data_IF_623423690307
#
_entry.id   IF_623423690307
#
_cell.length_a   1.000
_cell.length_b   1.000
_cell.length_c   1.000
_cell.angle_alpha   90.00
_cell.angle_beta   90.00
_cell.angle_gamma   90.00
#
_symmetry.space_group_name_H-M   'P 1'
#
loop_
_entity.id
_entity.type
_entity.pdbx_description
1 polymer ?
#
# COMPACT_ATOMS: atom_id res chain seq x y z
N UNK A 1 -9.92 -29.41 -27.67
CA UNK A 1 -9.85 -28.93 -26.76
C UNK A 1 -10.50 -28.24 -26.27
N UNK A 2 -11.06 -27.42 -25.22
CA UNK A 2 -12.08 -26.38 -25.31
C UNK A 2 -11.43 -25.09 -25.00
N UNK A 3 -10.91 -24.29 -26.12
CA UNK A 3 -10.17 -22.80 -26.19
C UNK A 3 -10.57 -22.06 -25.20
N UNK A 4 -11.62 -21.98 -24.54
CA UNK A 4 -12.29 -20.80 -23.43
C UNK A 4 -11.37 -21.60 -21.98
N UNK A 5 -10.93 -22.58 -22.42
CA UNK A 5 -10.61 -23.04 -20.95
C UNK A 5 -9.23 -22.61 -20.83
N UNK A 6 -8.59 -22.99 -21.75
CA UNK A 6 -6.73 -22.52 -22.29
C UNK A 6 -6.99 -21.40 -22.07
N UNK A 7 -7.86 -20.23 -22.69
CA UNK A 7 -7.45 -18.84 -22.40
C UNK A 7 -8.07 -18.24 -20.66
N UNK A 8 -8.99 -19.12 -20.51
CA UNK A 8 -9.24 -18.84 -19.06
C UNK A 8 -8.49 -19.58 -17.89
N UNK A 9 -7.99 -20.13 -18.22
CA UNK A 9 -7.16 -21.23 -17.24
C UNK A 9 -5.82 -20.52 -16.34
N UNK A 10 -4.96 -19.80 -17.21
CA UNK A 10 -4.13 -18.70 -16.75
C UNK A 10 -4.59 -17.68 -15.95
N UNK A 11 -5.90 -17.24 -15.95
CA UNK A 11 -5.88 -15.81 -15.53
C UNK A 11 -6.29 -16.36 -14.82
N UNK A 12 -7.16 -17.69 -13.91
CA UNK A 12 -7.73 -18.40 -12.32
C UNK A 12 -6.78 -18.73 -12.14
N UNK A 13 -5.98 -19.55 -12.60
CA UNK A 13 -4.54 -19.91 -11.46
C UNK A 13 -3.58 -19.18 -10.96
N UNK A 14 -3.76 -17.84 -11.64
CA UNK A 14 -2.29 -16.63 -11.22
C UNK A 14 -3.06 -16.06 -10.35
N UNK A 15 -5.03 -15.69 -10.48
CA UNK A 15 -5.47 -15.50 -9.39
C UNK A 15 -5.30 -16.34 -7.55
N UNK A 16 -5.93 -17.25 -7.83
CA UNK A 16 -6.03 -18.34 -7.32
C UNK A 16 -4.74 -18.43 -6.53
N UNK A 17 -4.24 -18.91 -7.40
CA UNK A 17 -2.71 -18.73 -6.58
C UNK A 17 -2.18 -17.26 -5.58
N UNK A 18 -1.80 -16.27 -5.69
CA UNK A 18 -1.78 -14.97 -4.96
C UNK A 18 -3.00 -15.04 -4.39
N UNK A 19 -4.73 -15.15 -4.44
CA UNK A 19 -5.07 -15.81 -3.53
C UNK A 19 -4.50 -16.44 -1.92
N UNK A 20 -4.10 -17.89 -2.57
CA UNK A 20 -3.59 -18.78 -1.44
C UNK A 20 -2.76 -18.41 -0.30
N UNK A 21 -1.36 -17.39 -1.26
CA UNK A 21 -0.74 -16.78 -0.83
C UNK A 21 -0.69 -15.81 0.24
N UNK A 22 -1.71 -15.01 0.18
CA UNK A 22 -2.17 -13.93 1.21
C UNK A 22 -2.02 -15.22 2.44
N UNK A 23 -1.42 -14.39 3.35
CA UNK A 23 -1.16 -14.83 4.45
C UNK A 23 -1.45 -14.79 5.95
N UNK A 24 -2.06 -13.58 5.82
CA UNK A 24 -2.24 -13.01 6.87
C UNK A 24 -3.80 -12.51 7.09
N UNK A 25 -4.51 -11.95 6.26
CA UNK A 25 -6.13 -11.44 5.62
C UNK A 25 -6.29 -11.47 4.44
N UNK A 26 -6.92 -13.27 4.49
CA UNK A 26 -7.19 -13.15 3.08
C UNK A 26 -8.70 -12.53 2.70
N UNK A 27 -8.32 -12.10 1.21
CA UNK A 27 -9.54 -11.07 1.13
C UNK A 27 -10.93 -12.06 0.50
N UNK A 28 -11.86 -11.05 0.77
CA UNK A 28 -13.11 -12.04 0.10
C UNK A 28 -13.63 -11.92 -1.42
N UNK A 29 -13.60 -13.18 -1.65
CA UNK A 29 -13.83 -13.87 -3.29
C UNK A 29 -14.93 -12.79 -3.81
N UNK A 30 -15.88 -12.33 -2.67
CA UNK A 30 -16.89 -11.40 -3.92
C UNK A 30 -16.08 -9.82 -4.18
N UNK A 31 -15.34 -9.58 -3.17
CA UNK A 31 -14.61 -8.57 -4.10
C UNK A 31 -13.64 -8.71 -4.77
N UNK A 32 -12.94 -9.82 -5.17
CA UNK A 32 -12.34 -9.68 -6.23
C UNK A 32 -12.54 -10.39 -7.07
N UNK A 33 -13.73 -11.10 -7.53
CA UNK A 33 -14.50 -11.13 -8.15
C UNK A 33 -14.94 -9.73 -8.76
N UNK A 34 -15.28 -8.55 -7.91
CA UNK A 34 -16.12 -7.49 -8.63
C UNK A 34 -15.20 -6.58 -9.60
N UNK A 35 -13.68 -6.97 -8.63
CA UNK A 35 -12.53 -6.13 -9.20
C UNK A 35 -12.10 -6.64 -10.59
N UNK A 36 -12.23 -8.13 -10.75
CA UNK A 36 -11.86 -8.75 -12.04
C UNK A 36 -13.19 -8.41 -12.71
N UNK A 37 -14.12 -8.10 -12.36
CA UNK A 37 -15.15 -7.97 -13.77
C UNK A 37 -14.78 -6.46 -13.96
N UNK A 38 -14.73 -5.27 -13.17
CA UNK A 38 -14.44 -4.21 -13.25
C UNK A 38 -13.32 -3.80 -14.58
N UNK A 39 -12.37 -5.17 -14.47
CA UNK A 39 -11.06 -5.62 -15.22
C UNK A 39 -11.59 -5.77 -16.90
N UNK A 40 -12.69 -6.71 -16.67
CA UNK A 40 -13.47 -6.79 -18.28
C UNK A 40 -13.79 -6.05 -18.57
N UNK A 41 -14.83 -4.63 -18.02
CA UNK A 41 -15.64 -4.08 -18.15
C UNK A 41 -14.23 -3.01 -18.56
N UNK A 42 -13.26 -3.03 -18.21
CA UNK A 42 -12.15 -1.63 -18.77
C UNK A 42 -10.88 -1.92 -19.73
N UNK A 43 -11.52 -3.43 -20.73
CA UNK A 43 -11.11 -3.74 -22.36
C UNK A 43 -12.39 -2.92 -22.85
N UNK A 44 -13.30 -3.13 -22.66
CA UNK A 44 -14.20 -2.79 -23.72
C UNK A 44 -13.67 -0.86 -24.47
N UNK A 45 -13.92 0.09 -23.49
CA UNK A 45 -12.92 1.29 -23.69
C UNK A 45 -11.99 1.42 -24.69
N UNK A 46 -10.54 0.01 -24.21
CA UNK A 46 -9.44 0.18 -24.81
C UNK A 46 -9.64 -0.70 -26.05
N UNK A 47 -10.61 -1.66 -26.38
CA UNK A 47 -10.97 -2.53 -27.88
C UNK A 47 -11.52 -1.12 -29.07
N UNK A 48 -12.15 0.22 -27.94
CA UNK A 48 -12.80 1.13 -28.92
C UNK A 48 -11.55 1.94 -29.68
N UNK A 49 -10.89 2.16 -28.80
CA UNK A 49 -9.55 3.09 -28.70
C UNK A 49 -8.75 2.33 -29.94
N UNK A 50 -8.46 1.35 -29.80
CA UNK A 50 -7.56 0.66 -30.56
C UNK A 50 -8.69 0.46 -32.35
N UNK A 51 -9.48 -0.01 -31.77
CA UNK A 51 -10.33 -0.09 -33.38
C UNK A 51 -10.25 1.34 -33.92
N UNK A 52 -10.30 2.87 -33.34
CA UNK A 52 -10.86 3.60 -34.00
C UNK A 52 -9.33 4.11 -34.43
N UNK A 53 -7.94 3.17 -34.09
CA UNK A 53 -6.48 3.64 -33.98
C UNK A 53 -5.98 2.78 -34.92
N UNK A 54 -6.68 1.85 -35.41
CA UNK A 54 -6.13 0.94 -36.55
C UNK A 54 -6.95 1.57 -37.93
N UNK A 55 -8.27 1.80 -38.00
CA UNK A 55 -9.01 2.45 -38.93
C UNK A 55 -8.26 3.85 -39.48
N UNK A 56 -6.99 4.18 -38.94
CA UNK A 56 -6.00 5.07 -39.64
C UNK A 56 -4.76 4.53 -40.27
N UNK A 57 -4.92 2.95 -40.62
CA UNK A 57 -3.83 2.35 -41.27
C UNK A 57 -2.29 2.03 -41.10
N UNK A 58 -2.00 1.28 -39.70
CA UNK A 58 -0.82 1.21 -39.87
C UNK A 58 -0.63 -0.45 -40.20
N UNK A 59 -0.26 -0.45 -40.93
CA UNK A 59 0.77 -1.40 -42.04
C UNK A 59 1.84 -1.98 -40.91
N UNK A 60 1.69 -2.73 -40.01
CA UNK A 60 3.08 -2.59 -38.81
C UNK A 60 4.73 -3.16 -39.67
N UNK A 61 4.44 -3.48 -40.64
CA UNK A 61 5.70 -3.79 -40.96
C UNK A 61 6.25 -2.50 -41.51
N UNK A 62 5.36 -1.59 -42.31
CA UNK A 62 6.26 -0.52 -42.45
C UNK A 62 6.63 0.47 -41.61
N UNK A 63 6.12 0.69 -40.24
CA UNK A 63 6.48 1.25 -39.29
C UNK A 63 7.41 1.60 -38.92
N UNK A 64 8.34 3.06 -39.28
CA UNK A 64 9.88 3.25 -38.10
C UNK A 64 9.47 2.70 -36.75
N UNK A 65 10.78 2.26 -36.44
CA UNK A 65 11.09 2.06 -34.99
C UNK A 65 10.39 2.73 -34.01
N UNK A 66 10.45 4.24 -34.28
CA UNK A 66 9.90 5.31 -33.61
C UNK A 66 8.57 5.08 -33.39
N UNK A 67 8.20 5.20 -34.88
CA UNK A 67 6.36 4.85 -34.83
C UNK A 67 5.78 3.64 -34.14
N UNK A 68 6.44 2.50 -34.22
CA UNK A 68 6.30 1.19 -33.42
C UNK A 68 5.99 1.34 -31.94
N UNK A 69 7.88 1.79 -31.39
CA UNK A 69 7.74 2.87 -29.89
C UNK A 69 6.88 3.42 -29.31
N UNK A 70 6.40 4.26 -30.26
CA UNK A 70 5.43 5.05 -30.18
C UNK A 70 3.66 4.69 -29.85
N UNK A 71 3.85 3.63 -30.57
CA UNK A 71 2.28 2.96 -30.71
C UNK A 71 2.23 2.08 -29.11
N UNK A 72 3.30 1.29 -29.05
CA UNK A 72 3.43 0.23 -28.11
C UNK A 72 3.36 0.67 -26.61
N UNK A 73 4.16 2.00 -26.52
CA UNK A 73 3.79 2.30 -25.17
C UNK A 73 3.00 3.50 -24.84
N UNK A 74 2.66 4.49 -25.98
CA UNK A 74 1.53 5.52 -25.56
C UNK A 74 0.53 4.97 -26.08
N UNK A 75 -0.20 4.48 -27.08
CA UNK A 75 -1.19 4.33 -27.80
C UNK A 75 -1.94 2.95 -27.03
N UNK A 76 -0.99 1.51 -26.98
CA UNK A 76 -1.25 0.31 -26.30
C UNK A 76 -0.99 0.66 -24.76
N UNK A 77 0.14 0.53 -24.58
CA UNK A 77 0.43 0.31 -23.22
C UNK A 77 0.13 1.10 -22.12
N UNK A 78 0.43 2.81 -23.07
CA UNK A 78 -0.54 3.86 -21.47
C UNK A 78 -2.00 3.80 -21.42
N UNK A 79 -2.59 3.50 -22.59
CA UNK A 79 -4.12 3.10 -22.53
C UNK A 79 -4.40 2.09 -21.77
N UNK A 80 -4.18 0.82 -21.91
CA UNK A 80 -4.47 -0.25 -21.09
C UNK A 80 -4.45 -0.26 -20.22
N UNK A 81 -3.26 0.24 -19.23
CA UNK A 81 -2.66 0.01 -18.05
C UNK A 81 -3.54 1.66 -17.31
N UNK A 82 -3.40 2.67 -17.99
CA UNK A 82 -4.99 3.58 -17.81
C UNK A 82 -6.04 2.97 -17.29
N UNK A 83 -6.69 2.18 -17.99
CA UNK A 83 -8.12 1.73 -17.63
C UNK A 83 -7.97 0.51 -16.71
N UNK A 84 -6.94 -0.35 -16.80
CA UNK A 84 -6.82 -1.25 -15.56
C UNK A 84 -6.48 -0.85 -14.65
N UNK A 85 -5.89 0.43 -14.17
CA UNK A 85 -5.96 1.48 -13.16
C UNK A 85 -6.94 1.91 -12.28
N UNK A 86 -7.89 2.44 -13.07
CA UNK A 86 -9.26 2.90 -13.58
C UNK A 86 -9.79 1.82 -12.87
N UNK A 87 -10.25 0.86 -13.10
CA UNK A 87 -10.64 -0.54 -12.34
C UNK A 87 -10.21 -0.96 -11.49
N UNK A 88 -9.14 -0.99 -10.82
CA UNK A 88 -8.75 -1.20 -9.58
C UNK A 88 -8.89 -0.03 -8.46
N UNK A 89 -8.98 1.40 -9.33
CA UNK A 89 -8.95 2.01 -7.84
C UNK A 89 -10.77 2.64 -8.23
N UNK A 90 -11.54 2.47 -8.83
CA UNK A 90 -13.02 2.20 -8.65
C UNK A 90 -13.45 1.94 -7.94
N UNK A 91 -13.08 0.47 -7.86
CA UNK A 91 -13.78 -1.09 -7.04
C UNK A 91 -12.75 -1.09 -5.52
N UNK A 92 -11.74 -0.89 -5.25
CA UNK A 92 -10.83 -1.45 -4.67
C UNK A 92 -10.15 -0.16 -3.38
N UNK A 93 -9.40 0.21 -4.65
CA UNK A 93 -8.53 1.59 -3.68
C UNK A 93 -8.86 2.06 -2.38
N UNK A 94 -10.51 2.63 -2.58
CA UNK A 94 -11.26 3.40 -1.57
C UNK A 94 -11.82 2.30 -0.58
N UNK A 95 -12.18 1.21 -0.94
CA UNK A 95 -12.87 0.22 -0.19
C UNK A 95 -12.30 -0.36 1.25
N UNK A 96 -12.79 -0.17 2.44
CA UNK A 96 -11.98 -0.95 3.61
C UNK A 96 -11.58 -1.98 3.57
N UNK A 97 -12.27 -2.90 2.82
CA UNK A 97 -11.62 -4.39 2.56
C UNK A 97 -9.70 -4.56 2.44
N UNK A 98 -9.32 -3.46 1.62
CA UNK A 98 -8.31 -3.26 1.00
C UNK A 98 -7.20 -2.76 2.71
N UNK A 99 -7.32 -2.96 3.44
CA UNK A 99 -6.97 -2.86 4.77
C UNK A 99 -5.25 -3.02 5.20
N UNK A 100 -4.46 -3.51 4.56
CA UNK A 100 -3.21 -4.33 4.17
C UNK A 100 -2.65 -3.69 2.77
N UNK A 101 -0.92 -3.87 2.65
CA UNK A 101 -0.65 -3.70 1.65
C UNK A 101 -0.75 -4.38 0.30
N UNK A 102 -0.71 -5.58 0.90
CA UNK A 102 -0.71 -6.91 0.03
C UNK A 102 -2.16 -6.42 -0.81
N UNK A 103 -2.93 -6.31 -0.18
CA UNK A 103 -4.42 -6.79 -0.75
C UNK A 103 -4.39 -5.52 -1.95
N UNK A 104 -3.49 -4.33 -2.00
CA UNK A 104 -3.43 -3.17 -2.97
C UNK A 104 -2.50 -4.01 -3.98
N UNK A 105 -1.75 -5.49 -3.88
CA UNK A 105 -1.93 -6.25 -5.16
C UNK A 105 -2.68 -6.93 -5.51
N UNK A 106 -3.25 -7.54 -4.62
CA UNK A 106 -4.23 -8.39 -4.86
C UNK A 106 -5.29 -8.19 -5.88
N UNK A 107 -6.10 -6.87 -5.61
CA UNK A 107 -6.98 -6.28 -6.27
C UNK A 107 -6.77 -5.39 -7.68
N UNK A 108 -5.21 -5.23 -7.75
CA UNK A 108 -4.70 -4.50 -8.89
C UNK A 108 -4.73 -5.41 -9.83
N UNK A 109 -3.76 -6.78 -9.59
CA UNK A 109 -3.84 -8.18 -9.92
C UNK A 109 -5.71 -8.45 -10.76
N UNK A 110 -6.21 -8.73 -9.92
CA UNK A 110 -7.64 -9.04 -9.64
C UNK A 110 -7.77 -8.02 -11.49
N UNK A 111 -7.82 -6.72 -11.47
CA UNK A 111 -8.37 -5.99 -12.25
C UNK A 111 -7.68 -6.29 -13.80
N UNK A 112 -6.28 -6.04 -13.59
CA UNK A 112 -5.70 -6.35 -14.86
C UNK A 112 -5.65 -8.06 -15.50
N UNK A 113 -5.75 -9.14 -14.41
CA UNK A 113 -7.01 -10.23 -15.10
C UNK A 113 -7.98 -10.35 -15.57
N UNK A 114 -8.68 -9.98 -15.11
CA UNK A 114 -9.59 -9.44 -15.82
C UNK A 114 -10.02 -8.88 -16.95
N UNK A 115 -9.10 -7.83 -17.53
CA UNK A 115 -8.62 -7.24 -18.69
C UNK A 115 -8.38 -8.17 -19.78
N UNK A 116 -6.72 -9.15 -19.36
CA UNK A 116 -6.21 -10.33 -19.97
C UNK A 116 -7.01 -11.07 -20.03
N UNK A 117 -8.27 -11.43 -19.54
CA UNK A 117 -9.23 -12.62 -19.70
C UNK A 117 -10.13 -12.31 -21.43
N UNK A 118 -10.36 -10.89 -21.45
CA UNK A 118 -11.03 -10.74 -22.69
C UNK A 118 -10.22 -10.77 -23.83
N UNK A 119 -9.10 -10.31 -23.89
CA UNK A 119 -7.54 -10.19 -24.45
C UNK A 119 -7.49 -11.40 -24.99
N UNK A 120 -6.99 -12.44 -24.02
CA UNK A 120 -6.52 -13.61 -24.40
C UNK A 120 -7.69 -14.36 -24.84
N UNK A 121 -8.92 -13.87 -25.12
CA UNK A 121 -9.89 -15.07 -25.38
C UNK A 121 -10.06 -14.06 -26.99
N UNK A 122 -9.97 -13.11 -27.23
CA UNK A 122 -9.90 -13.06 -28.52
C UNK A 122 -8.37 -13.29 -29.23
N UNK A 123 -7.57 -13.04 -28.49
CA UNK A 123 -6.06 -13.72 -29.63
C UNK A 123 -6.15 -15.18 -29.53
N UNK A 124 -7.18 -15.48 -28.97
CA UNK A 124 -6.97 -17.75 -29.20
C UNK A 124 -7.90 -17.79 -29.89
N UNK A 125 -9.22 -17.27 -29.82
CA UNK A 125 -9.65 -17.14 -31.21
C UNK A 125 -9.67 -16.76 -32.45
N UNK A 126 -8.35 -15.72 -32.63
CA UNK A 126 -7.80 -15.78 -33.83
C UNK A 126 -6.94 -16.78 -33.95
N UNK A 127 -6.01 -17.38 -32.86
CA UNK A 127 -4.66 -17.81 -33.50
C UNK A 127 -4.86 -18.70 -32.70
N UNK A 128 -5.48 -20.03 -32.01
CA UNK A 128 -6.01 -20.68 -31.76
C UNK A 128 -5.57 -21.29 -30.50
N UNK A 129 -5.28 -22.58 -30.58
CA UNK A 129 -4.07 -23.08 -29.24
C UNK A 129 -2.69 -22.90 -29.20
N UNK A 130 -2.20 -22.85 -30.29
CA UNK A 130 -1.16 -22.53 -30.36
C UNK A 130 -0.76 -20.75 -29.28
N UNK A 131 -1.44 -19.71 -29.98
CA UNK A 131 -1.34 -18.71 -29.25
C UNK A 131 -2.22 -19.07 -27.66
N UNK A 132 -2.71 -20.06 -27.40
CA UNK A 132 -3.60 -19.96 -25.90
C UNK A 132 -1.81 -20.28 -24.94
N UNK A 133 -1.22 -21.50 -25.44
CA UNK A 133 -0.50 -21.49 -25.05
C UNK A 133 1.09 -20.75 -24.57
N UNK A 134 1.52 -19.91 -25.68
CA UNK A 134 2.23 -18.88 -25.60
C UNK A 134 1.66 -17.76 -24.62
N UNK A 135 0.16 -17.17 -24.90
CA UNK A 135 -0.03 -16.27 -24.24
C UNK A 135 -0.20 -16.62 -22.86
N UNK A 136 -0.51 -17.80 -22.31
CA UNK A 136 -0.40 -18.46 -20.82
C UNK A 136 0.69 -18.88 -20.49
N UNK A 137 2.00 -17.94 -20.90
CA UNK A 137 3.33 -18.12 -20.29
C UNK A 137 3.64 -17.13 -20.97
N UNK A 138 3.28 -15.97 -21.77
CA UNK A 138 3.71 -14.60 -21.59
C UNK A 138 2.98 -13.37 -21.52
N UNK A 139 1.80 -13.06 -22.18
CA UNK A 139 1.40 -11.82 -21.75
C UNK A 139 0.33 -11.94 -20.54
N UNK A 140 0.03 -13.55 -20.45
CA UNK A 140 -1.23 -13.26 -19.05
C UNK A 140 -0.50 -13.35 -17.96
N UNK A 141 0.88 -13.83 -17.75
CA UNK A 141 1.48 -13.58 -16.51
C UNK A 141 2.49 -11.90 -16.60
N UNK A 142 2.66 -11.54 -17.69
CA UNK A 142 2.80 -9.79 -17.66
C UNK A 142 2.09 -9.05 -17.17
N UNK A 143 0.56 -9.04 -17.99
CA UNK A 143 -0.62 -8.40 -17.15
C UNK A 143 -0.61 -8.78 -15.97
N UNK A 144 -0.92 -9.41 -15.24
CA UNK A 144 -0.42 -9.54 -13.53
C UNK A 144 0.44 -9.28 -12.65
N UNK A 145 1.75 -9.13 -13.59
CA UNK A 145 3.23 -8.54 -12.98
C UNK A 145 2.79 -7.12 -13.46
N UNK A 146 2.49 -6.33 -14.37
CA UNK A 146 2.23 -5.02 -14.19
C UNK A 146 1.09 -4.69 -13.44
N UNK A 147 0.12 -5.09 -13.17
CA UNK A 147 -0.90 -4.87 -12.11
C UNK A 147 -0.57 -4.63 -10.80
N UNK A 148 0.11 -5.67 -10.48
CA UNK A 148 1.13 -6.17 -9.34
C UNK A 148 1.91 -4.99 -8.94
N UNK A 149 2.63 -4.54 -10.13
CA UNK A 149 3.51 -2.82 -9.82
C UNK A 149 2.52 -1.77 -9.48
N UNK A 150 1.03 -1.68 -10.54
CA UNK A 150 0.05 -0.59 -9.93
C UNK A 150 0.07 -0.63 -8.20
N UNK A 151 -0.75 -2.05 -8.07
CA UNK A 151 -1.20 -2.57 -6.84
C UNK A 151 -0.08 -2.36 -5.51
N UNK A 152 1.29 -2.70 -5.80
CA UNK A 152 2.18 -2.80 -4.98
C UNK A 152 2.62 -0.88 -4.38
N UNK A 153 2.50 -0.07 -5.17
CA UNK A 153 2.93 1.03 -4.94
C UNK A 153 1.50 1.76 -4.60
N UNK A 154 0.90 1.44 -5.40
CA UNK A 154 -0.85 1.97 -4.93
C UNK A 154 -1.32 1.83 -3.17
N UNK A 155 -0.75 0.28 -3.00
CA UNK A 155 -0.96 -0.14 -1.40
C UNK A 155 0.15 0.71 -0.34
N UNK A 156 1.59 0.43 -1.28
CA UNK A 156 2.53 2.17 -0.08
C UNK A 156 1.41 3.25 0.25
N UNK A 157 1.58 3.81 -1.09
CA UNK A 157 0.68 5.18 -0.91
C UNK A 157 -0.73 5.34 -0.24
N UNK A 158 -1.76 4.36 -0.24
CA UNK A 158 -2.88 4.23 0.88
C UNK A 158 -2.50 4.36 2.24
N UNK A 159 -1.21 3.80 2.76
CA UNK A 159 -0.81 3.77 4.25
C UNK A 159 0.43 4.75 4.45
N UNK A 160 0.50 5.23 3.56
CA UNK A 160 1.77 6.46 3.96
C UNK A 160 1.59 7.65 4.95
N UNK A 161 2.04 7.87 5.62
CA UNK A 161 1.89 9.00 6.54
C UNK A 161 1.90 10.41 5.80
N UNK A 162 2.67 10.56 4.87
CA UNK A 162 3.04 11.78 4.42
C UNK A 162 2.14 11.50 3.24
N UNK A 163 1.25 12.80 3.22
CA UNK A 163 -0.18 12.72 2.50
C UNK A 163 0.74 13.38 0.89
N UNK A 164 1.86 13.70 0.78
CA UNK A 164 2.46 14.58 -0.26
C UNK A 164 3.31 13.26 -1.06
N UNK A 165 3.35 12.23 -0.42
CA UNK A 165 4.21 11.13 -1.37
C UNK A 165 3.33 9.80 -1.68
N UNK A 166 2.23 10.40 -1.58
CA UNK A 166 1.06 9.42 -2.00
C UNK A 166 1.10 9.58 -3.86
N UNK A 167 0.94 10.42 -4.43
CA UNK A 167 0.37 10.88 -5.51
C UNK A 167 1.70 10.21 -6.51
N UNK A 168 3.55 10.49 -5.54
CA UNK A 168 4.47 10.10 -6.25
C UNK A 168 4.45 8.51 -6.28
N UNK A 169 4.40 7.44 -5.45
CA UNK A 169 4.28 6.04 -5.60
C UNK A 169 3.37 6.04 -6.37
N UNK A 170 1.80 6.25 -6.58
CA UNK A 170 1.19 6.04 -7.64
C UNK A 170 1.31 6.32 -9.05
N UNK A 171 1.75 7.25 -9.17
CA UNK A 171 2.90 7.69 -10.63
C UNK A 171 3.86 6.63 -10.69
N UNK A 172 4.51 6.27 -9.76
CA UNK A 172 5.83 5.81 -9.88
C UNK A 172 5.32 3.83 -10.22
N UNK A 173 4.05 3.75 -9.74
CA UNK A 173 3.85 2.09 -10.08
C UNK A 173 2.98 2.19 -11.45
N UNK A 174 2.46 3.19 -12.04
CA UNK A 174 1.45 3.32 -12.70
C UNK A 174 2.85 3.44 -13.96
N UNK A 175 3.58 4.35 -13.93
CA UNK A 175 4.84 4.85 -15.08
C UNK A 175 5.62 3.27 -15.16
N UNK A 176 6.54 2.87 -14.79
CA UNK A 176 6.44 1.17 -14.21
C UNK A 176 6.09 0.38 -15.00
N UNK A 177 4.68 0.29 -14.75
CA UNK A 177 3.82 -0.70 -15.58
C UNK A 177 3.56 -0.36 -17.17
N UNK A 178 3.28 1.22 -17.45
CA UNK A 178 3.02 1.03 -18.74
C UNK A 178 4.33 1.00 -19.40
N UNK A 179 5.31 1.26 -19.12
CA UNK A 179 7.12 1.59 -19.76
C UNK A 179 7.27 0.03 -20.05
N UNK A 180 6.77 -1.09 -18.75
CA UNK A 180 7.07 -2.60 -18.96
C UNK A 180 6.18 -3.19 -19.80
N UNK A 181 5.24 -2.77 -20.34
CA UNK A 181 3.61 -2.55 -21.18
C UNK A 181 4.48 -2.42 -22.10
N UNK A 182 4.55 -1.43 -22.67
CA UNK A 182 5.23 -0.66 -23.94
C UNK A 182 6.39 -1.45 -24.43
N UNK A 183 6.87 -2.21 -23.33
CA UNK A 183 8.25 -2.72 -23.53
C UNK A 183 8.10 -4.29 -24.16
N UNK A 184 7.18 -5.07 -23.34
CA UNK A 184 6.90 -6.41 -23.68
C UNK A 184 6.14 -6.01 -25.90
N UNK A 185 5.51 -5.40 -25.42
CA UNK A 185 4.79 -4.90 -27.29
C UNK A 185 5.64 -4.85 -28.14
N UNK A 186 6.41 -4.02 -28.09
CA UNK A 186 7.56 -3.96 -28.69
C UNK A 186 8.60 -4.70 -29.10
N UNK A 187 8.76 -5.85 -28.06
CA UNK A 187 9.93 -7.13 -28.38
C UNK A 187 8.45 -7.94 -29.05
N UNK A 188 7.88 -8.11 -29.20
CA UNK A 188 6.62 -9.06 -28.94
C UNK A 188 5.98 -8.36 -30.75
N UNK A 189 5.46 -7.37 -31.07
CA UNK A 189 5.47 -7.12 -32.25
C UNK A 189 6.68 -6.59 -33.41
N UNK A 190 8.17 -6.81 -32.65
CA UNK A 190 8.95 -6.62 -34.07
C UNK A 190 8.96 -7.02 -35.05
N UNK A 191 8.89 -6.38 -36.34
CA UNK A 191 8.62 -6.72 -37.47
C UNK A 191 10.07 -8.00 -38.18
N UNK A 192 11.10 -7.75 -37.62
CA UNK A 192 12.27 -8.23 -38.58
C UNK A 192 13.23 -9.31 -37.37
N UNK A 193 12.32 -10.12 -36.73
CA UNK A 193 12.82 -11.25 -35.81
C UNK A 193 12.22 -11.83 -35.02
N UNK A 194 11.67 -12.93 -34.97
CA UNK A 194 11.62 -14.36 -34.33
C UNK A 194 12.30 -14.48 -33.04
N UNK A 195 13.80 -13.89 -33.39
CA UNK A 195 14.52 -13.95 -32.38
C UNK A 195 14.63 -13.08 -31.30
N UNK A 196 13.75 -11.57 -31.89
CA UNK A 196 12.84 -10.99 -30.60
C UNK A 196 12.74 -11.42 -29.27
N UNK A 197 11.78 -12.04 -29.69
CA UNK A 197 10.84 -13.24 -28.79
C UNK A 197 11.44 -13.81 -27.53
N UNK A 198 13.12 -13.78 -27.92
CA UNK A 198 13.60 -14.39 -26.62
C UNK A 198 14.16 -13.50 -25.74
N UNK A 199 13.90 -11.84 -25.83
CA UNK A 199 13.87 -10.86 -25.24
C UNK A 199 12.90 -10.73 -23.77
N UNK A 200 11.78 -11.67 -24.26
CA UNK A 200 10.82 -11.60 -23.33
C UNK A 200 11.09 -12.48 -21.96
N UNK A 201 11.74 -13.47 -22.29
CA UNK A 201 11.92 -14.78 -21.30
C UNK A 201 12.99 -14.03 -20.38
N UNK A 202 14.02 -13.31 -20.58
CA UNK A 202 14.83 -12.28 -19.24
C UNK A 202 13.69 -11.15 -18.91
N UNK A 203 13.16 -10.64 -19.74
CA UNK A 203 12.35 -9.61 -19.30
C UNK A 203 11.19 -9.80 -18.13
N UNK A 204 10.36 -11.17 -18.63
CA UNK A 204 9.38 -11.50 -17.62
C UNK A 204 10.18 -12.47 -16.37
N UNK A 205 11.53 -12.70 -16.32
CA UNK A 205 12.44 -13.26 -15.29
C UNK A 205 12.67 -12.03 -14.66
N UNK A 206 13.12 -10.76 -15.11
CA UNK A 206 13.12 -9.83 -14.14
C UNK A 206 11.91 -9.04 -13.62
N UNK A 207 10.72 -9.39 -14.13
CA UNK A 207 9.35 -8.95 -13.83
C UNK A 207 9.22 -9.81 -12.58
N UNK A 208 9.14 -11.36 -12.94
CA UNK A 208 9.02 -12.09 -11.70
C UNK A 208 9.43 -11.75 -10.21
N UNK A 209 10.83 -11.90 -10.41
CA UNK A 209 11.54 -11.19 -9.23
C UNK A 209 11.47 -10.67 -8.64
N UNK A 210 11.35 -9.05 -9.74
CA UNK A 210 10.78 -8.27 -9.00
C UNK A 210 9.37 -7.99 -8.10
N UNK A 211 8.58 -8.83 -8.78
CA UNK A 211 7.19 -9.16 -8.16
C UNK A 211 7.27 -10.06 -7.09
N UNK A 212 8.30 -11.13 -7.09
CA UNK A 212 8.22 -11.55 -5.70
C UNK A 212 8.58 -10.79 -4.77
N UNK A 213 9.67 -9.67 -4.97
CA UNK A 213 10.47 -8.93 -3.72
C UNK A 213 9.60 -8.10 -3.33
N UNK A 214 8.18 -7.16 -4.47
CA UNK A 214 7.46 -6.24 -3.82
C UNK A 214 6.25 -7.44 -2.84
N UNK A 215 6.21 -8.66 -3.24
CA UNK A 215 4.95 -9.12 -2.85
C UNK A 215 5.48 -9.57 -1.45
N UNK A 216 6.52 -9.93 -1.01
CA UNK A 216 7.44 -10.15 0.20
C UNK A 216 7.52 -9.04 0.87
N UNK A 217 8.22 -7.91 0.46
CA UNK A 217 7.83 -6.28 1.25
C UNK A 217 6.61 -6.23 1.87
N UNK A 218 5.66 -6.19 0.38
CA UNK A 218 3.88 -6.11 1.15
C UNK A 218 3.91 -6.63 2.32
N UNK A 219 4.14 -7.82 2.67
CA UNK A 219 3.22 -8.70 3.46
C UNK A 219 4.33 -8.59 4.63
N UNK A 220 5.84 -7.93 4.73
CA UNK A 220 6.48 -7.78 5.84
C UNK A 220 5.93 -6.16 6.68
N UNK A 221 4.91 -5.48 6.02
CA UNK A 221 4.39 -4.40 6.13
C UNK A 221 2.84 -4.60 6.65
N UNK A 222 2.53 -5.92 6.15
CA UNK A 222 1.08 -6.54 6.92
C UNK A 222 0.84 -6.06 8.36
N UNK A 223 -0.14 -4.95 8.73
CA UNK A 223 -0.41 -4.96 10.23
C UNK A 223 -0.61 -6.28 10.81
N UNK A 224 -1.42 -7.94 10.11
CA UNK A 224 -2.02 -8.90 10.25
C UNK A 224 -0.69 -9.79 10.69
N UNK A 225 0.26 -9.15 10.39
CA UNK A 225 1.80 -10.19 10.48
C UNK A 225 2.18 -10.10 12.13
N UNK A 226 1.67 -11.28 12.73
CA UNK A 226 1.93 -11.82 13.60
C UNK A 226 3.35 -10.99 14.39
N UNK A 227 3.74 -10.55 15.53
CA UNK A 227 4.94 -10.08 16.00
C UNK A 227 5.66 -11.10 16.79
N UNK A 228 6.98 -11.45 16.61
CA UNK A 228 7.61 -12.68 17.31
C UNK A 228 8.83 -12.20 17.49
N UNK A 229 9.19 -12.71 18.92
CA UNK A 229 10.68 -12.41 19.38
C UNK A 229 11.32 -12.57 18.65
N UNK A 230 13.23 -12.53 19.17
CA UNK A 230 14.56 -13.06 18.59
C UNK A 230 14.00 -14.82 18.40
N UNK A 231 13.36 -15.31 19.22
CA UNK A 231 13.74 -17.11 19.59
C UNK A 231 12.13 -17.10 18.80
N UNK A 232 11.63 -16.47 18.34
CA UNK A 232 10.22 -17.03 17.20
C UNK A 232 9.33 -17.10 18.36
N UNK A 233 9.07 -16.77 19.19
CA UNK A 233 8.14 -17.24 20.42
C UNK A 233 6.76 -15.44 19.82
N UNK A 234 5.49 -15.78 19.80
CA UNK A 234 4.61 -14.64 19.70
C UNK A 234 4.77 -13.94 20.63
N UNK A 235 4.76 -12.72 19.81
CA UNK A 235 4.39 -11.31 20.99
C UNK A 235 3.61 -10.46 21.51
N UNK A 236 2.69 -10.35 20.10
CA UNK A 236 1.24 -10.07 19.67
C UNK A 236 1.83 -8.51 19.64
N UNK A 237 2.96 -7.64 20.67
CA UNK A 237 3.16 -6.56 20.07
C UNK A 237 3.69 -5.83 19.07
N UNK A 238 2.69 -5.08 17.83
CA UNK A 238 3.78 -4.69 16.93
C UNK A 238 3.67 -3.16 16.52
N UNK A 239 4.46 -2.08 16.28
CA UNK A 239 4.29 -0.66 15.74
C UNK A 239 4.25 -0.93 14.02
N UNK A 240 3.57 -0.06 13.77
CA UNK A 240 3.50 -0.36 11.71
C UNK A 240 3.90 -1.01 11.33
N UNK A 241 3.37 -2.60 11.80
CA UNK A 241 3.58 -3.55 11.36
C UNK A 241 4.76 -4.58 11.88
N UNK A 242 5.75 -3.86 12.40
CA UNK A 242 6.84 -4.79 12.65
C UNK A 242 7.10 -5.03 14.03
N UNK A 243 7.39 -6.32 14.19
CA UNK A 243 7.32 -6.82 15.56
C UNK A 243 8.24 -5.71 16.97
N UNK A 244 7.66 -5.28 17.88
CA UNK A 244 8.19 -4.46 19.08
C UNK A 244 8.84 -5.87 20.22
N UNK A 245 9.84 -5.44 20.37
CA UNK A 245 10.10 -6.04 21.77
C UNK A 245 9.77 -5.92 22.76
N UNK A 246 8.59 -7.03 23.81
CA UNK A 246 7.96 -6.61 25.01
C UNK A 246 8.18 -5.21 25.89
N UNK A 247 9.61 -4.96 26.05
CA UNK A 247 9.60 -4.09 26.84
C UNK A 247 9.59 -2.79 26.15
N UNK A 248 9.65 -2.52 24.53
CA UNK A 248 9.66 -1.29 24.34
C UNK A 248 7.90 -1.36 24.32
N UNK A 249 7.53 -2.19 23.93
CA UNK A 249 5.87 -2.37 24.26
C UNK A 249 4.74 -1.83 24.56
N UNK A 250 5.29 -2.08 26.17
CA UNK A 250 5.03 -1.98 27.80
C UNK A 250 5.72 -0.49 27.89
N UNK A 251 6.56 0.34 27.22
CA UNK A 251 6.99 2.02 27.38
C UNK A 251 6.28 2.75 26.48
N UNK A 252 5.59 2.09 25.17
CA UNK A 252 4.56 2.73 24.46
C UNK A 252 3.13 2.56 24.63
N UNK A 253 2.60 1.65 25.70
CA UNK A 253 1.59 1.08 25.95
C UNK A 253 0.75 0.47 24.97
N UNK A 254 1.79 -0.44 23.71
CA UNK A 254 1.23 -0.90 22.89
C UNK A 254 0.53 -2.30 23.77
N UNK A 255 -1.02 -2.69 23.09
CA UNK A 255 -1.42 -3.65 23.44
C UNK A 255 -1.09 -4.79 22.75
N UNK A 256 -0.82 -5.77 23.05
CA UNK A 256 -0.60 -7.32 22.49
C UNK A 256 -1.83 -7.51 21.49
N UNK A 257 -1.71 -8.04 20.02
CA UNK A 257 -2.70 -8.81 19.51
C UNK A 257 -2.89 -9.97 19.72
N UNK A 258 -4.00 -10.53 19.24
CA UNK A 258 -4.20 -11.97 19.20
C UNK A 258 -3.15 -13.04 17.78
N UNK A 259 -2.82 -14.08 17.92
CA UNK A 259 -2.51 -14.62 16.67
C UNK A 259 -3.12 -15.36 15.59
N UNK A 260 -2.42 -15.20 14.54
CA UNK A 260 -3.45 -15.93 13.39
C UNK A 260 -3.55 -17.29 13.69
N UNK A 261 -5.15 -17.22 12.77
CA UNK A 261 -5.19 -18.61 13.48
C UNK A 261 -4.30 -19.96 12.71
N UNK A 262 -3.20 -19.71 12.05
CA UNK A 262 -2.26 -20.42 11.68
C UNK A 262 -1.33 -20.53 12.09
N UNK A 263 -0.94 -20.17 12.93
CA UNK A 263 0.52 -19.30 13.72
C UNK A 263 0.65 -20.46 14.69
N UNK A 264 2.14 -21.15 14.29
CA UNK A 264 2.94 -22.49 15.01
C UNK A 264 3.92 -21.74 15.40
N UNK A 265 4.16 -21.57 16.74
CA UNK A 265 5.60 -21.35 17.31
C UNK A 265 6.33 -21.79 17.38
N UNK A 266 7.80 -21.56 17.27
CA UNK A 266 9.34 -22.32 17.02
C UNK A 266 9.37 -23.23 18.15
N UNK A 267 9.05 -22.74 19.34
CA UNK A 267 9.34 -23.78 20.79
C UNK A 267 8.72 -23.63 21.29
N UNK A 268 7.84 -25.69 21.73
CA UNK A 268 6.98 -25.71 22.56
C UNK A 268 5.45 -25.76 22.18
N UNK A 269 4.30 -27.01 21.92
CA UNK A 269 3.20 -26.74 21.45
C UNK A 269 1.85 -26.75 22.46
N UNK A 270 2.67 -25.33 23.12
CA UNK A 270 2.05 -25.03 24.11
C UNK A 270 1.21 -23.53 23.24
N UNK A 271 -0.19 -23.59 23.70
CA UNK A 271 -0.79 -22.85 23.08
C UNK A 271 -0.91 -20.93 23.31
N UNK A 272 -0.63 -20.28 22.71
CA UNK A 272 -0.07 -18.72 22.83
C UNK A 272 -1.35 -18.10 24.11
N UNK A 273 -0.73 -18.30 25.26
CA UNK A 273 -1.56 -17.64 26.39
C UNK A 273 -1.13 -15.98 26.12
N UNK A 274 -1.68 -15.41 26.00
CA UNK A 274 -1.41 -14.05 26.48
C UNK A 274 -0.82 -13.76 27.65
N UNK A 275 0.06 -13.16 27.92
CA UNK A 275 1.04 -13.10 29.18
C UNK A 275 0.56 -11.74 29.93
N UNK A 276 0.04 -12.28 30.96
CA UNK A 276 -1.13 -10.94 31.64
C UNK A 276 -0.09 -9.94 32.38
N UNK A 277 -0.30 -8.57 32.32
CA UNK A 277 0.57 -7.91 32.68
C UNK A 277 1.63 -7.99 34.67
N UNK A 278 2.55 -8.90 34.27
CA UNK A 278 3.04 -8.76 35.67
C UNK A 278 4.17 -7.42 35.49
N UNK A 279 4.10 -6.46 36.41
CA UNK A 279 4.99 -5.30 36.83
C UNK A 279 6.05 -6.02 37.41
N UNK A 280 7.08 -6.83 36.39
CA UNK A 280 8.41 -7.39 37.53
C UNK A 280 9.53 -5.81 37.34
N UNK A 281 10.06 -5.52 38.28
CA UNK A 281 11.20 -4.70 38.54
C UNK A 281 12.64 -5.02 37.91
N UNK A 282 13.01 -4.12 36.91
CA UNK A 282 14.52 -3.99 36.19
C UNK A 282 15.29 -4.55 36.70
N UNK A 283 16.66 -5.30 36.67
CA UNK A 283 18.19 -5.68 36.74
C UNK A 283 18.94 -5.06 35.46
N UNK A 284 19.63 -4.34 35.66
CA UNK A 284 20.43 -3.02 35.20
C UNK A 284 21.33 -3.35 33.85
N UNK A 285 21.47 -2.76 33.29
CA UNK A 285 21.39 -2.48 31.32
C UNK A 285 23.12 -3.07 30.88
N UNK A 286 23.73 -4.63 30.10
CA UNK A 286 24.66 -4.08 29.67
C UNK A 286 24.56 -3.43 28.67
N UNK A 287 25.40 -1.98 27.78
CA UNK A 287 25.40 -1.75 26.35
C UNK A 287 26.00 -2.58 25.29
N UNK A 288 25.31 -2.31 24.25
CA UNK A 288 25.92 -2.66 22.73
C UNK A 288 25.53 -2.17 21.81
N UNK A 289 26.23 -2.36 21.29
CA UNK A 289 26.79 -0.84 19.65
C UNK A 289 25.69 -1.00 18.75
N UNK A 290 25.36 0.11 18.09
CA UNK A 290 24.40 0.46 17.14
C UNK A 290 25.16 -0.20 15.80
N UNK A 291 23.43 -0.92 14.83
CA UNK A 291 23.95 -1.59 13.49
C UNK A 291 23.77 0.02 12.49
N UNK A 292 24.92 -0.01 11.43
CA UNK A 292 25.04 0.64 10.69
C UNK A 292 23.79 0.68 9.51
N UNK A 293 22.51 1.89 9.14
CA UNK A 293 21.81 2.05 8.31
C UNK A 293 21.77 1.90 6.97
N UNK A 294 21.09 1.53 6.19
CA UNK A 294 21.25 1.41 4.89
C UNK A 294 20.86 2.73 3.99
N UNK A 295 21.67 3.31 3.15
CA UNK A 295 21.79 4.09 2.28
C UNK A 295 19.87 4.92 2.35
N UNK A 296 19.01 4.48 2.00
CA UNK A 296 17.43 5.30 2.06
C UNK A 296 17.10 5.32 3.03
N UNK A 297 17.47 4.96 4.22
CA UNK A 297 17.05 5.60 5.63
C UNK A 297 17.49 7.48 6.13
N UNK A 298 18.53 7.58 5.04
CA UNK A 298 19.00 8.61 5.44
C UNK A 298 17.83 10.02 4.97
N UNK A 299 17.33 9.81 4.19
CA UNK A 299 16.04 10.20 3.30
C UNK A 299 14.88 10.57 4.55
N UNK A 300 14.93 9.65 5.53
CA UNK A 300 13.81 9.57 6.64
C UNK A 300 13.74 10.18 7.75
N UNK A 301 15.13 10.45 8.23
CA UNK A 301 15.25 11.06 8.98
C UNK A 301 14.56 12.56 9.40
N UNK A 302 13.66 12.40 10.79
CA UNK A 302 13.33 14.06 11.01
C UNK A 302 14.09 15.27 11.15
N UNK A 303 14.24 16.56 10.57
CA UNK A 303 14.84 17.50 10.86
C UNK A 303 14.61 17.67 11.96
N UNK A 304 15.80 17.36 12.87
CA UNK A 304 16.11 18.24 14.18
C UNK A 304 15.61 19.44 15.05
N UNK A 305 14.62 19.22 15.80
CA UNK A 305 14.16 20.85 15.59
C UNK A 305 15.26 21.28 16.87
N UNK A 306 16.28 21.80 16.67
CA UNK A 306 17.23 22.43 18.01
C UNK A 306 15.88 23.44 19.26
N UNK A 307 16.01 22.97 20.01
CA UNK A 307 15.33 22.87 21.31
C UNK A 307 15.86 23.32 22.29
N UNK A 308 15.71 25.13 21.78
CA UNK A 308 16.37 25.87 23.03
C UNK A 308 16.81 25.30 24.30
N UNK A 309 17.69 25.18 25.28
CA UNK A 309 17.51 24.57 26.63
C UNK A 309 16.31 25.61 27.53
N UNK A 310 15.29 25.01 27.69
CA UNK A 310 14.53 25.34 29.29
C UNK A 310 15.57 25.31 30.34
N UNK A 311 15.20 27.35 30.85
CA UNK A 311 15.55 27.52 32.15
C UNK A 311 15.53 26.79 33.42
N UNK A 312 16.83 26.34 33.98
CA UNK A 312 16.45 25.17 35.20
C UNK A 312 15.50 26.17 36.29
N UNK A 313 14.76 25.26 37.17
CA UNK A 313 14.31 25.78 38.01
C UNK A 313 14.69 25.71 39.50
N UNK A 314 14.60 27.09 39.85
CA UNK A 314 14.85 27.91 41.00
C UNK A 314 14.68 26.63 42.12
N UNK A 315 15.97 26.53 42.89
CA UNK A 315 16.43 25.74 44.08
C UNK A 315 14.63 26.25 45.10
N UNK A 316 13.69 25.43 46.08
CA UNK A 316 13.41 25.54 47.06
C UNK A 316 13.79 25.91 48.41
N UNK A 317 12.92 27.36 48.52
CA UNK A 317 13.41 28.21 50.02
C UNK A 317 12.77 27.29 51.15
N UNK A 318 13.61 27.13 51.71
CA UNK A 318 13.38 26.39 53.48
C UNK A 318 12.27 27.77 54.29
N UNK A 319 11.61 27.44 55.02
CA UNK A 319 11.20 28.25 56.15
C UNK A 319 12.07 28.76 57.52
N UNK A 320 12.10 29.92 57.44
CA UNK A 320 12.37 30.47 58.68
C UNK A 320 11.77 31.09 59.64
N UNK A 321 10.89 30.89 60.36
CA UNK A 321 10.27 31.74 60.85
C UNK A 321 11.17 32.58 62.35
N UNK A 322 10.41 33.40 62.97
CA UNK A 322 9.90 34.29 63.07
C UNK A 322 10.74 35.95 63.63
N UNK A 323 10.47 36.75 63.39
CA UNK A 323 10.76 38.17 63.61
C UNK A 323 9.79 39.26 63.49
N UNK A 324 9.08 39.76 65.03
CA UNK A 324 8.77 40.84 64.95
C UNK A 324 8.64 42.28 64.69
N UNK A 325 8.16 43.18 64.36
CA UNK A 325 8.15 44.33 64.11
C UNK A 325 7.18 45.13 63.40
N UNK A 326 6.44 45.87 64.83
CA UNK A 326 5.19 46.54 64.21
C UNK A 326 5.22 47.63 63.40
N UNK A 327 4.78 48.36 62.56
CA UNK A 327 4.39 49.59 62.36
C UNK A 327 2.79 49.98 61.86
N UNK A 328 2.50 50.97 62.29
CA UNK A 328 1.05 51.31 62.61
C UNK A 328 0.53 52.43 61.38
N UNK A 329 -1.15 53.09 60.87
CA UNK A 329 -1.30 53.06 59.84
C UNK A 329 -1.54 54.42 59.19
N UNK A 330 -1.85 54.49 57.80
CA UNK A 330 -2.51 55.60 57.29
C UNK A 330 -3.80 55.27 56.38
N UNK A 331 -4.95 56.50 56.67
CA UNK A 331 -6.18 56.42 56.16
C UNK A 331 -6.47 56.84 54.42
N UNK A 332 -7.65 56.23 54.19
CA UNK A 332 -8.42 55.77 52.68
C UNK A 332 -9.04 57.58 52.32
N UNK A 333 -9.18 57.76 50.92
CA UNK A 333 -9.94 58.76 50.59
C UNK A 333 -11.11 57.54 49.73
N UNK A 334 -12.65 58.10 50.64
CA UNK A 334 -13.80 58.08 50.05
C UNK A 334 -13.91 58.11 48.78
N UNK A 335 -15.38 57.43 48.42
CA UNK A 335 -16.47 56.55 47.75
C UNK A 335 -17.04 57.73 46.78
N UNK A 336 -17.65 57.99 45.68
CA UNK A 336 -18.92 58.84 45.56
C UNK A 336 -19.67 58.01 44.83
N UNK A 337 -20.54 57.75 45.37
CA UNK A 337 -22.22 56.98 45.50
C UNK A 337 -22.82 57.72 43.27
N UNK A 338 -23.10 56.73 43.00
CA UNK A 338 -24.61 56.66 42.48
C UNK A 338 -25.39 57.27 41.08
N UNK A 339 -26.22 56.88 40.71
CA UNK A 339 -27.59 56.12 40.96
C UNK A 339 -28.11 55.06 40.25
N UNK A 340 -28.76 54.11 40.60
CA UNK A 340 -29.97 53.10 40.15
C UNK A 340 -30.51 53.25 38.56
N UNK A 341 -30.24 51.56 38.03
CA UNK A 341 -31.64 50.97 38.08
C UNK A 341 -32.43 51.15 36.58
N UNK A 342 -33.60 50.44 36.45
CA UNK A 342 -33.31 48.78 36.30
C UNK A 342 -34.05 48.43 34.75
N UNK A 343 -33.68 46.59 34.90
CA UNK A 343 -34.56 45.37 33.95
C UNK A 343 -35.51 45.67 33.14
N UNK A 344 -35.42 45.17 31.98
CA UNK A 344 -36.75 44.73 31.34
C UNK A 344 -36.49 43.22 30.81
N UNK A 345 -37.25 42.10 30.76
CA UNK A 345 -37.40 41.33 30.08
C UNK A 345 -39.06 41.20 29.32
N UNK A 346 -38.56 40.90 28.17
CA UNK A 346 -39.94 40.87 27.56
C UNK A 346 -39.13 39.72 26.14
N UNK A 347 -39.84 38.84 25.97
CA UNK A 347 -40.57 37.87 24.83
C UNK A 347 -41.29 37.63 24.34
N UNK A 348 -41.82 37.02 23.13
CA UNK A 348 -41.24 36.85 22.01
C UNK A 348 -42.70 37.22 20.34
N UNK A 349 -41.90 37.35 18.98
CA UNK A 349 -42.66 37.14 18.01
C UNK A 349 -41.98 36.56 16.94
N UNK A 350 -42.22 35.25 16.33
CA UNK A 350 -43.21 34.80 15.95
C UNK A 350 -43.00 35.70 14.14
N UNK A 351 -43.18 34.43 12.85
CA UNK A 351 -44.11 34.83 11.32
C UNK A 351 -42.32 35.16 10.71
N UNK A 352 -41.74 34.52 9.95
CA UNK A 352 -42.51 33.85 8.69
C UNK A 352 -41.34 32.70 8.13
#
# INVERSE_FOLDING_TARGET
MNIFALALGPVVAILFFLWIKDRYEREPLKYLLLTLCAGVVAAIPVIIVEILWVHISYDISALTTGELAFMTFIEIGLTEEFFKAVAFFATAYWSKHMNEPYDGIMYAVAAALGFAAIENVMYVLMGGVPAAFVRALTAVPAHAMMGLFIGYFAGRAKFAKRKWVKPFLILTGFSIAVFLHGLYDLIAMWPYHRLAWLWLFPLLGVMVVASLLFIRDARNRSPFKPAVDEYGRYTGYTVSGRPLPPKVAAKLGVEPRLPPEDFVPTESGQKPVLPKPEVRKQPAKPETKAATPYFLDEYFKPARKEESPLPAPEPPTTPTEPGFGYESPKEPPAQKKGPDTPKDYSRPEKDE
#
